data_IF_874360160132
#
_entry.id   IF_874360160132
#
_cell.length_a   1.000
_cell.length_b   1.000
_cell.length_c   1.000
_cell.angle_alpha   90.00
_cell.angle_beta   90.00
_cell.angle_gamma   90.00
#
_symmetry.space_group_name_H-M   'P 1'
#
loop_
_entity.id
_entity.type
_entity.pdbx_description
1 polymer ?
#
# COMPACT_ATOMS: atom_id res chain seq x y z
N UNK A 1 15.14 -12.88 -16.87
CA UNK A 1 15.76 -12.70 -15.55
C UNK A 1 16.68 -13.88 -15.54
N UNK A 2 15.92 -15.35 -15.19
CA UNK A 2 17.32 -16.33 -15.11
C UNK A 2 18.44 -16.51 -16.37
N UNK A 3 17.89 -16.39 -17.36
CA UNK A 3 19.29 -15.97 -18.41
C UNK A 3 20.27 -15.27 -18.23
N UNK A 4 19.56 -13.70 -17.71
CA UNK A 4 20.26 -12.72 -17.34
C UNK A 4 21.23 -12.78 -16.05
N UNK A 5 20.66 -13.45 -15.12
CA UNK A 5 21.38 -13.60 -14.09
C UNK A 5 22.83 -14.57 -13.93
N UNK A 6 22.55 -16.15 -15.03
CA UNK A 6 23.23 -16.73 -15.18
C UNK A 6 24.46 -16.36 -16.52
N UNK A 7 23.94 -15.40 -16.75
CA UNK A 7 25.32 -14.94 -17.97
C UNK A 7 25.96 -14.04 -17.97
N UNK A 8 25.45 -13.11 -16.82
CA UNK A 8 25.98 -11.71 -16.30
C UNK A 8 26.42 -11.39 -15.26
N UNK A 9 25.93 -12.13 -14.26
CA UNK A 9 26.50 -12.77 -13.13
C UNK A 9 25.66 -11.55 -12.14
N UNK A 10 24.67 -10.31 -12.59
CA UNK A 10 23.86 -8.97 -12.17
C UNK A 10 22.95 -10.09 -11.55
N UNK A 11 21.96 -9.52 -10.44
CA UNK A 11 20.86 -9.31 -10.18
C UNK A 11 19.97 -8.46 -11.01
N UNK A 12 18.70 -9.27 -10.44
CA UNK A 12 17.67 -8.92 -11.31
C UNK A 12 16.14 -9.08 -10.86
N UNK A 13 15.52 -7.89 -10.29
CA UNK A 13 14.55 -7.78 -9.68
C UNK A 13 13.54 -7.33 -10.73
N UNK A 14 11.50 -8.17 -10.71
CA UNK A 14 10.53 -7.17 -11.43
C UNK A 14 9.87 -6.57 -10.39
N UNK A 15 9.26 -5.05 -10.72
CA UNK A 15 8.32 -4.81 -9.90
C UNK A 15 6.91 -4.82 -10.89
N UNK A 16 5.97 -5.41 -10.52
CA UNK A 16 4.74 -5.51 -10.64
C UNK A 16 3.82 -3.90 -10.84
N UNK A 17 3.47 -3.75 -11.70
CA UNK A 17 2.57 -2.45 -11.79
C UNK A 17 1.58 -2.58 -12.84
N UNK A 18 0.23 -1.44 -12.34
CA UNK A 18 -0.95 -1.26 -13.49
C UNK A 18 -1.95 -2.82 -12.92
N UNK A 19 -1.78 -3.42 -11.49
CA UNK A 19 -2.72 -4.43 -11.09
C UNK A 19 -4.05 -4.23 -11.18
N UNK A 20 -4.29 -3.27 -10.89
CA UNK A 20 -6.35 -2.75 -10.61
C UNK A 20 -6.40 -2.72 -12.24
N UNK A 21 -5.35 -2.54 -12.84
CA UNK A 21 -5.78 -2.17 -14.09
C UNK A 21 -5.71 -4.11 -15.54
N UNK A 22 -5.61 -5.17 -14.50
CA UNK A 22 -5.00 -6.07 -15.56
C UNK A 22 -6.02 -7.24 -15.48
N UNK A 23 -7.38 -7.00 -15.74
CA UNK A 23 -8.26 -8.01 -16.46
C UNK A 23 -8.23 -9.04 -15.25
N UNK A 24 -8.06 -9.30 -13.68
CA UNK A 24 -8.28 -9.83 -13.37
C UNK A 24 -6.62 -11.21 -13.13
N UNK A 25 -5.56 -10.82 -13.47
CA UNK A 25 -4.78 -11.81 -13.88
C UNK A 25 -3.37 -11.47 -13.37
N UNK A 26 -3.28 -10.37 -12.75
CA UNK A 26 -1.87 -9.67 -11.93
C UNK A 26 -1.77 -10.81 -10.89
N UNK A 27 -2.74 -10.93 -10.47
CA UNK A 27 -2.42 -12.11 -9.08
C UNK A 27 -3.52 -13.56 -9.31
N UNK A 28 -2.40 -14.62 -9.97
CA UNK A 28 -3.79 -15.56 -10.09
C UNK A 28 -4.13 -16.56 -8.96
N UNK A 29 -5.13 -17.00 -8.98
CA UNK A 29 -5.07 -17.69 -7.59
C UNK A 29 -5.03 -19.45 -8.00
N UNK A 30 -5.49 -19.83 -9.54
CA UNK A 30 -5.97 -20.92 -10.05
C UNK A 30 -5.09 -21.26 -11.51
N UNK A 31 -5.12 -19.89 -12.54
CA UNK A 31 -4.06 -20.38 -13.40
C UNK A 31 -3.44 -19.42 -13.51
N UNK A 32 -2.80 -19.53 -14.61
CA UNK A 32 -1.90 -18.43 -15.18
C UNK A 32 -2.47 -17.71 -16.33
N UNK A 33 -2.01 -16.43 -17.01
CA UNK A 33 -2.78 -16.41 -18.29
C UNK A 33 -2.93 -17.05 -19.12
N UNK A 34 -2.18 -18.07 -19.35
CA UNK A 34 -2.46 -18.97 -20.70
C UNK A 34 -2.78 -20.04 -20.20
N UNK A 35 -4.41 -20.37 -19.31
CA UNK A 35 -4.83 -21.47 -19.10
C UNK A 35 -4.03 -22.55 -18.56
N UNK A 36 -3.15 -22.82 -18.11
CA UNK A 36 -2.16 -23.60 -17.03
C UNK A 36 -2.52 -23.56 -15.72
N UNK A 37 -2.45 -24.62 -14.83
CA UNK A 37 -2.23 -24.75 -13.98
C UNK A 37 -1.04 -24.03 -13.01
N UNK A 38 -1.32 -23.20 -11.77
CA UNK A 38 -0.65 -22.57 -11.09
C UNK A 38 0.32 -24.00 -10.30
N UNK A 39 1.86 -24.48 -10.94
CA UNK A 39 2.62 -25.39 -10.26
C UNK A 39 3.36 -24.87 -9.26
N UNK A 40 4.53 -25.83 -8.69
CA UNK A 40 5.40 -25.07 -7.46
C UNK A 40 6.52 -24.34 -8.12
N UNK A 41 6.59 -24.81 -9.60
CA UNK A 41 8.01 -23.85 -10.44
C UNK A 41 7.66 -22.52 -10.72
N UNK A 42 6.14 -22.28 -11.14
CA UNK A 42 5.18 -21.22 -11.09
C UNK A 42 5.71 -20.28 -10.09
N UNK A 43 5.26 -20.72 -9.09
CA UNK A 43 4.93 -19.74 -7.57
C UNK A 43 6.39 -19.46 -7.11
N UNK A 44 7.60 -20.66 -6.93
CA UNK A 44 8.68 -20.19 -6.87
C UNK A 44 9.34 -19.03 -7.51
N UNK A 45 8.84 -19.41 -9.08
CA UNK A 45 10.08 -18.31 -9.61
C UNK A 45 9.17 -17.38 -9.40
N UNK A 46 8.08 -16.90 -9.43
CA UNK A 46 7.50 -15.67 -9.32
C UNK A 46 8.03 -14.75 -7.58
N UNK A 47 7.77 -15.61 -6.57
CA UNK A 47 8.44 -15.19 -4.99
C UNK A 47 9.48 -15.11 -5.48
N UNK A 48 10.89 -15.21 -5.93
CA UNK A 48 12.03 -14.91 -6.41
C UNK A 48 12.11 -13.62 -6.97
N UNK A 49 11.57 -13.59 -8.48
CA UNK A 49 11.45 -12.21 -9.27
C UNK A 49 10.78 -10.99 -8.94
N UNK A 50 9.59 -11.46 -8.49
CA UNK A 50 8.78 -10.22 -8.25
C UNK A 50 8.53 -10.03 -6.68
N UNK A 51 9.67 -9.21 -6.04
CA UNK A 51 9.79 -8.80 -4.25
C UNK A 51 8.69 -7.84 -4.22
N UNK A 52 8.52 -6.92 -5.18
CA UNK A 52 7.76 -5.79 -5.17
C UNK A 52 6.29 -5.78 -6.50
N UNK A 53 5.98 -4.41 -5.77
CA UNK A 53 4.04 -4.25 -6.43
C UNK A 53 4.06 -2.65 -6.31
N UNK A 54 3.77 -2.20 -7.43
CA UNK A 54 3.20 -0.68 -7.04
C UNK A 54 1.76 -0.57 -6.89
N UNK A 55 1.78 0.08 -5.38
CA UNK A 55 0.29 0.07 -5.22
C UNK A 55 -0.74 1.44 -5.40
N UNK A 56 0.25 2.16 -6.04
CA UNK A 56 -0.20 3.78 -6.31
C UNK A 56 0.37 4.10 -7.58
N UNK A 57 -0.64 4.86 -8.11
CA UNK A 57 0.40 5.53 -8.95
C UNK A 57 -1.10 7.12 -9.70
N UNK A 58 -0.52 7.03 -10.77
CA UNK A 58 -1.76 8.27 -11.48
C UNK A 58 -3.26 7.70 -11.71
N UNK A 59 -2.53 6.65 -11.75
CA UNK A 59 -4.16 5.44 -12.46
C UNK A 59 -4.64 4.89 -11.10
N UNK A 60 -4.95 5.45 -10.19
CA UNK A 60 -5.39 5.40 -9.03
C UNK A 60 -4.14 3.97 -7.96
N UNK A 61 -5.46 3.68 -6.94
CA UNK A 61 -4.71 2.81 -5.98
C UNK A 61 -4.92 1.26 -6.35
N UNK A 62 -4.14 0.68 -5.72
CA UNK A 62 -4.40 -0.87 -6.21
C UNK A 62 -4.20 -1.39 -4.84
N UNK A 63 -4.26 -1.18 -3.42
CA UNK A 63 -4.10 -1.43 -2.18
C UNK A 63 -5.17 -2.61 -2.27
N UNK A 64 -6.96 -2.07 -1.90
CA UNK A 64 -7.48 -2.78 -1.69
C UNK A 64 -8.88 -2.04 -2.90
N UNK A 65 -10.17 -2.47 -2.78
CA UNK A 65 -11.39 -1.77 -3.77
C UNK A 65 -12.62 -2.22 -2.04
N UNK A 66 -13.38 -1.68 -2.24
CA UNK A 66 -14.56 -1.49 -1.48
C UNK A 66 -15.35 -2.45 -1.78
N UNK A 67 -15.38 -3.26 -2.78
CA UNK A 67 -15.90 -4.53 -3.16
C UNK A 67 -15.43 -6.03 -1.97
N UNK A 68 -13.98 -5.54 -2.02
CA UNK A 68 -13.09 -6.64 -1.63
C UNK A 68 -12.60 -6.59 -0.17
N UNK A 69 -13.05 -5.46 0.42
CA UNK A 69 -12.83 -4.83 1.91
C UNK A 69 -14.09 -3.86 2.23
N UNK A 70 -15.30 -3.92 2.16
CA UNK A 70 -17.20 -3.61 3.01
C UNK A 70 -16.67 -3.06 4.15
N UNK A 71 -15.98 -3.20 4.84
CA UNK A 71 -15.67 -2.91 6.41
C UNK A 71 -14.30 -1.77 6.60
N UNK A 72 -13.54 -1.26 5.63
CA UNK A 72 -12.88 -0.48 5.42
C UNK A 72 -12.83 0.72 4.86
N UNK A 73 -13.14 1.90 6.08
CA UNK A 73 -13.64 3.06 5.62
C UNK A 73 -12.67 3.71 4.89
N UNK A 74 -11.13 3.65 4.15
CA UNK A 74 -10.53 3.98 3.31
C UNK A 74 -10.37 3.19 2.02
N UNK A 75 -11.34 2.39 2.10
CA UNK A 75 -11.06 1.03 0.72
C UNK A 75 -11.24 1.57 -1.08
N UNK A 76 -12.19 2.86 -0.50
CA UNK A 76 -12.54 4.11 -2.12
C UNK A 76 -11.61 4.97 -1.54
N UNK A 77 -10.46 4.93 -1.55
CA UNK A 77 -9.37 5.93 -1.75
C UNK A 77 -8.96 5.95 -3.56
N UNK A 78 -9.28 7.15 -4.21
CA UNK A 78 -9.20 7.01 -5.49
C UNK A 78 -8.78 6.04 -6.77
N UNK A 79 -9.93 5.21 -6.59
CA UNK A 79 -10.47 4.32 -7.05
C UNK A 79 -10.38 3.91 -9.02
N UNK A 80 -9.86 3.52 -9.27
CA UNK A 80 -9.70 3.81 -10.81
C UNK A 80 -10.05 2.95 -11.87
N UNK A 81 -11.39 2.21 -11.75
CA UNK A 81 -12.01 0.82 -12.23
C UNK A 81 -12.95 0.30 -13.00
N UNK A 82 -12.80 1.69 -14.01
CA UNK A 82 -13.79 1.55 -14.80
C UNK A 82 -13.68 0.69 -16.33
N UNK A 83 -12.15 -0.22 -16.43
CA UNK A 83 -11.79 -0.88 -17.40
C UNK A 83 -10.33 -1.30 -17.20
N UNK A 84 -9.85 -1.91 -17.87
CA UNK A 84 -8.22 -2.48 -17.80
C UNK A 84 -7.38 -1.20 -18.43
N UNK A 85 -6.37 -1.76 -18.46
CA UNK A 85 -5.40 -0.38 -18.84
C UNK A 85 -5.42 0.08 -20.30
N UNK A 86 -5.74 -0.39 -21.23
CA UNK A 86 -6.32 0.66 -22.68
C UNK A 86 -7.44 0.48 -23.02
N UNK A 87 -8.57 0.21 -22.16
CA UNK A 87 -10.12 0.74 -22.13
C UNK A 87 -10.81 -0.70 -23.12
N UNK A 88 -10.01 -1.52 -23.47
CA UNK A 88 -10.53 -2.61 -24.53
C UNK A 88 -11.64 -3.37 -23.87
N UNK A 89 -11.80 -3.64 -22.48
CA UNK A 89 -12.44 -4.01 -21.38
C UNK A 89 -13.11 -3.73 -20.04
N UNK A 90 -14.44 -3.71 -19.98
CA UNK A 90 -15.00 -3.08 -18.73
C UNK A 90 -14.72 -3.71 -17.66
N UNK A 91 -14.40 -3.27 -16.79
CA UNK A 91 -14.21 -3.66 -15.36
C UNK A 91 -15.33 -4.54 -14.77
N UNK A 92 -15.01 -5.55 -13.95
CA UNK A 92 -16.00 -6.60 -13.57
C UNK A 92 -15.77 -7.08 -12.15
N UNK A 93 -16.82 -7.29 -10.87
CA UNK A 93 -16.83 -7.68 -9.57
C UNK A 93 -15.48 -9.29 -9.81
N UNK A 94 -15.86 -10.09 -10.74
CA UNK A 94 -14.68 -10.71 -10.46
C UNK A 94 -13.33 -10.63 -10.97
N UNK A 95 -12.63 -9.64 -11.64
CA UNK A 95 -11.20 -9.77 -11.87
C UNK A 95 -10.93 -8.80 -10.41
N UNK A 96 -11.60 -8.02 -9.82
CA UNK A 96 -11.29 -7.39 -8.61
C UNK A 96 -10.29 -8.30 -7.93
N UNK A 97 -10.19 -9.51 -7.44
CA UNK A 97 -9.74 -10.00 -6.73
C UNK A 97 -8.57 -10.43 -6.89
N UNK A 98 -8.16 -10.32 -7.90
CA UNK A 98 -6.63 -10.77 -8.71
C UNK A 98 -5.78 -9.65 -9.00
N UNK A 99 -6.44 -8.07 -8.83
CA UNK A 99 -5.92 -7.42 -8.80
C UNK A 99 -5.45 -6.29 -8.13
N UNK A 100 -5.54 -6.38 -6.71
CA UNK A 100 -5.30 -5.51 -5.53
C UNK A 100 -4.41 -6.27 -4.47
N UNK A 101 -3.52 -5.47 -4.21
CA UNK A 101 -2.62 -6.23 -3.22
C UNK A 101 -2.95 -6.86 -1.90
N UNK A 102 -4.00 -6.19 -1.36
CA UNK A 102 -4.43 -6.97 0.28
C UNK A 102 -5.10 -8.30 -0.53
N UNK A 103 -5.72 -8.45 -1.46
CA UNK A 103 -6.33 -9.82 -2.29
C UNK A 103 -5.50 -10.58 -2.38
N UNK A 104 -4.21 -10.08 -3.11
CA UNK A 104 -2.83 -10.57 -3.86
C UNK A 104 -2.24 -11.15 -2.34
N UNK A 105 -2.06 -10.63 -1.11
CA UNK A 105 -1.97 -11.10 -0.04
C UNK A 105 -2.40 -12.39 0.60
N UNK A 106 -3.64 -12.51 0.28
CA UNK A 106 -4.83 -13.28 1.16
C UNK A 106 -4.70 -14.63 0.43
N UNK A 107 -4.80 -14.31 -1.15
CA UNK A 107 -4.21 -15.32 -2.31
C UNK A 107 -3.34 -16.19 -2.06
N UNK A 108 -2.01 -15.62 -1.50
CA UNK A 108 -0.58 -15.67 -1.19
C UNK A 108 -0.48 -16.85 -0.16
N UNK A 109 -1.48 -16.63 0.89
CA UNK A 109 -1.38 -17.70 2.08
C UNK A 109 -2.49 -18.67 1.67
N UNK A 110 -3.37 -18.87 0.78
CA UNK A 110 -3.77 -20.05 0.04
C UNK A 110 -3.05 -21.13 -0.49
N UNK A 111 -2.19 -20.39 -1.60
CA UNK A 111 -1.47 -20.68 -2.11
C UNK A 111 -0.11 -21.49 -1.73
N UNK A 112 0.55 -20.72 -0.49
CA UNK A 112 1.28 -21.41 -0.06
C UNK A 112 1.01 -22.86 0.92
N UNK A 113 -0.34 -22.81 1.71
CA UNK A 113 -1.21 -23.91 1.70
C UNK A 113 -1.04 -25.11 0.89
N UNK A 114 -1.41 -24.77 -0.46
CA UNK A 114 -1.87 -25.48 -1.67
C UNK A 114 -0.10 -26.01 -2.24
N UNK A 115 0.67 -25.21 -2.01
CA UNK A 115 1.81 -25.67 -3.79
C UNK A 115 3.28 -25.59 -2.27
N UNK A 116 3.15 -25.09 -1.36
CA UNK A 116 3.88 -24.50 -0.26
C UNK A 116 5.30 -23.16 -0.34
N UNK A 117 4.74 -22.63 -1.39
CA UNK A 117 5.39 -21.14 -1.73
C UNK A 117 4.30 -20.58 -1.92
N UNK A 118 4.74 -19.16 -1.39
CA UNK A 118 3.69 -17.51 -1.18
C UNK A 118 4.38 -17.11 -2.22
N UNK A 119 3.67 -16.96 -3.48
CA UNK A 119 4.25 -15.84 -4.86
C UNK A 119 3.83 -14.57 -4.31
N UNK A 120 2.91 -14.05 -3.51
CA UNK A 120 2.92 -12.91 -3.07
C UNK A 120 3.10 -12.32 -1.87
N UNK A 121 4.50 -12.69 -1.67
CA UNK A 121 5.34 -11.79 -0.59
C UNK A 121 5.99 -10.88 -1.10
N UNK A 122 5.11 -9.87 -1.47
CA UNK A 122 5.89 -8.42 -1.95
C UNK A 122 6.04 -7.31 -0.93
N UNK A 123 6.96 -6.70 -1.10
CA UNK A 123 7.13 -5.09 -0.53
C UNK A 123 6.01 -4.46 -1.42
N UNK A 124 5.64 -3.28 -1.38
CA UNK A 124 4.45 -2.33 -2.31
C UNK A 124 5.48 -1.14 -2.20
N UNK A 125 5.58 -0.27 -3.29
CA UNK A 125 5.72 0.86 -3.72
C UNK A 125 5.19 1.27 -4.19
N UNK A 126 5.09 2.92 -4.12
CA UNK A 126 4.34 3.97 -4.70
C UNK A 126 4.99 4.75 -6.20
N UNK A 127 4.45 4.94 -7.33
CA UNK A 127 4.86 5.84 -8.12
C UNK A 127 4.19 6.54 -8.69
N UNK A 128 4.93 7.69 -9.75
CA UNK A 128 4.12 8.34 -10.45
C UNK A 128 3.46 8.10 -12.11
N UNK A 129 4.52 7.14 -12.36
CA UNK A 129 3.73 6.60 -13.64
C UNK A 129 3.33 8.06 -14.85
N UNK A 130 4.38 9.18 -14.81
CA UNK A 130 3.93 9.86 -15.52
C UNK A 130 5.16 10.09 -16.67
N UNK A 131 4.84 10.52 -17.49
CA UNK A 131 5.49 10.15 -18.55
C UNK A 131 5.83 11.92 -19.39
N UNK A 132 6.48 12.58 -18.29
CA UNK A 132 6.77 13.86 -18.45
C UNK A 132 7.96 14.08 -18.29
N UNK A 133 8.76 13.15 -17.53
CA UNK A 133 10.58 13.20 -16.93
C UNK A 133 9.86 14.13 -15.94
N UNK A 134 9.51 14.73 -15.21
CA UNK A 134 8.71 15.34 -14.02
C UNK A 134 8.45 14.51 -13.09
N UNK A 135 9.01 14.30 -11.71
CA UNK A 135 8.36 13.48 -10.73
C UNK A 135 7.64 14.55 -9.43
N UNK A 136 6.52 15.10 -10.22
CA UNK A 136 5.54 15.75 -9.32
C UNK A 136 4.49 15.08 -8.89
N UNK A 137 4.64 14.48 -7.60
CA UNK A 137 3.80 13.58 -6.74
C UNK A 137 2.72 14.52 -5.67
N UNK A 138 3.45 15.47 -5.75
CA UNK A 138 2.53 16.33 -4.69
C UNK A 138 1.74 17.09 -5.52
N UNK A 139 0.16 17.15 -4.77
CA UNK A 139 -1.34 17.80 -4.72
C UNK A 139 -0.94 18.96 -5.60
N UNK A 140 -0.49 19.78 -4.67
CA UNK A 140 0.11 21.29 -5.48
C UNK A 140 0.92 21.55 -6.03
N UNK A 141 1.67 20.63 -6.57
CA UNK A 141 2.55 20.61 -7.93
C UNK A 141 2.74 19.19 -9.05
N UNK A 142 1.08 18.73 -8.95
CA UNK A 142 1.08 17.78 -10.27
C UNK A 142 0.59 18.28 -11.63
N UNK A 143 1.42 18.17 -12.11
CA UNK A 143 1.98 18.55 -13.50
C UNK A 143 0.85 17.36 -14.29
N UNK A 144 0.72 16.05 -13.85
CA UNK A 144 -0.21 15.17 -15.17
C UNK A 144 0.50 14.15 -15.48
N UNK A 145 0.22 13.46 -16.50
CA UNK A 145 0.28 11.72 -17.41
C UNK A 145 1.68 12.76 -18.42
N UNK A 146 1.08 13.11 -19.26
CA UNK A 146 2.08 13.26 -20.85
C UNK A 146 2.45 14.70 -20.90
N UNK A 147 3.38 15.06 -21.32
CA UNK A 147 3.61 16.15 -21.86
C UNK A 147 3.06 17.08 -23.29
N UNK A 148 2.33 16.08 -24.00
CA UNK A 148 1.37 16.32 -25.23
C UNK A 148 0.30 16.99 -24.44
N UNK A 149 -0.24 16.95 -23.51
CA UNK A 149 -1.65 17.08 -23.26
C UNK A 149 -1.26 17.90 -22.13
N UNK A 150 -0.59 18.13 -21.20
CA UNK A 150 -0.50 18.86 -20.47
C UNK A 150 0.85 20.00 -20.19
N UNK A 151 0.60 20.61 -19.39
CA UNK A 151 -0.79 21.70 -18.58
C UNK A 151 -1.38 21.89 -19.70
N UNK A 152 -2.66 22.32 -19.38
CA UNK A 152 -3.58 22.71 -20.44
C UNK A 152 -4.99 23.38 -19.08
N UNK A 153 -5.66 24.43 -19.71
CA UNK A 153 -7.00 24.86 -19.02
C UNK A 153 -7.73 24.08 -19.30
N UNK A 154 -7.94 22.90 -19.93
CA UNK A 154 -8.88 22.10 -19.92
C UNK A 154 -8.58 20.56 -19.62
N UNK A 155 -7.41 20.58 -18.89
CA UNK A 155 -6.90 18.86 -18.15
C UNK A 155 -8.03 18.11 -17.52
N UNK A 156 -8.76 19.09 -16.66
CA UNK A 156 -9.40 18.60 -15.94
C UNK A 156 -10.59 17.51 -16.37
N UNK A 157 -10.96 18.27 -17.80
CA UNK A 157 -12.01 17.67 -18.53
C UNK A 157 -11.80 16.54 -19.97
N UNK A 158 -10.50 16.65 -20.16
CA UNK A 158 -9.35 15.72 -21.09
C UNK A 158 -9.83 14.64 -20.78
N UNK A 159 -10.53 13.18 -22.26
CA UNK A 159 -10.37 12.06 -21.94
C UNK A 159 -9.02 11.57 -21.79
N UNK A 160 -8.52 10.67 -21.04
CA UNK A 160 -7.43 10.01 -20.71
C UNK A 160 -7.58 8.97 -21.23
N UNK A 161 -8.76 8.06 -21.55
CA UNK A 161 -9.27 6.83 -21.73
C UNK A 161 -10.77 6.35 -21.81
N UNK A 162 -11.37 5.78 -23.13
CA UNK A 162 -12.61 5.93 -23.11
C UNK A 162 -13.10 3.99 -23.71
N UNK A 163 -14.09 3.92 -23.01
CA UNK A 163 -14.49 2.41 -23.67
C UNK A 163 -16.31 2.73 -24.24
N UNK A 164 -16.59 2.45 -25.15
CA UNK A 164 -18.18 3.12 -25.39
C UNK A 164 -18.72 4.19 -24.97
N UNK A 165 -19.47 4.43 -23.84
CA UNK A 165 -20.16 5.95 -23.23
C UNK A 165 -18.73 6.05 -22.03
N UNK A 166 -18.61 5.03 -21.28
CA UNK A 166 -17.74 5.42 -20.02
C UNK A 166 -16.39 6.16 -20.93
N UNK A 167 -16.08 7.19 -19.85
CA UNK A 167 -14.58 7.87 -20.50
C UNK A 167 -14.28 8.21 -18.85
N UNK A 168 -12.64 7.53 -18.85
CA UNK A 168 -11.47 8.35 -17.84
C UNK A 168 -11.54 10.06 -18.32
N UNK A 169 -11.64 10.22 -17.15
CA UNK A 169 -11.41 12.15 -17.45
C UNK A 169 -10.20 12.43 -16.50
N UNK A 170 -9.84 13.97 -16.93
CA UNK A 170 -8.39 13.77 -16.30
C UNK A 170 -8.62 14.38 -15.19
N UNK A 171 -9.10 14.69 -14.72
CA UNK A 171 -9.55 14.68 -13.17
C UNK A 171 -9.87 13.72 -12.49
N UNK A 172 -9.88 12.79 -12.53
CA UNK A 172 -9.57 11.33 -12.00
C UNK A 172 -8.33 11.00 -11.77
N UNK A 173 -7.46 11.28 -12.40
CA UNK A 173 -6.06 10.81 -12.50
C UNK A 173 -5.44 11.49 -11.04
N UNK A 174 -4.87 10.72 -9.96
CA UNK A 174 -3.94 10.84 -8.82
C UNK A 174 -2.85 11.32 -9.02
N UNK A 175 -2.70 12.58 -8.16
CA UNK A 175 -1.74 13.31 -8.13
C UNK A 175 0.18 12.22 -7.51
N UNK A 176 -0.04 11.14 -7.65
CA UNK A 176 1.11 9.66 -7.53
C UNK A 176 1.26 9.80 -6.57
N UNK A 177 2.57 8.53 -6.26
CA UNK A 177 3.04 8.43 -5.10
C UNK A 177 4.65 8.29 -5.10
N UNK A 178 5.34 7.86 -4.12
CA UNK A 178 6.43 7.41 -3.94
C UNK A 178 7.01 6.37 -3.55
N UNK A 179 8.28 5.47 -3.55
CA UNK A 179 8.77 4.64 -3.45
C UNK A 179 9.99 5.51 -2.64
N UNK A 180 9.56 4.71 -1.08
CA UNK A 180 10.22 4.75 -0.01
C UNK A 180 11.11 3.59 0.29
N UNK A 181 12.47 3.38 0.45
CA UNK A 181 13.14 2.57 0.50
C UNK A 181 14.11 3.09 1.97
N UNK A 182 14.39 1.57 2.86
CA UNK A 182 15.59 1.41 3.67
C UNK A 182 16.61 0.83 3.73
N UNK A 183 17.84 1.63 3.51
CA UNK A 183 18.68 1.33 2.47
C UNK A 183 19.72 1.54 3.67
N UNK A 184 20.88 1.10 3.78
CA UNK A 184 22.15 1.38 4.88
C UNK A 184 22.99 2.51 4.26
N UNK A 185 22.72 2.61 2.84
CA UNK A 185 23.97 3.62 2.34
C UNK A 185 22.66 4.43 0.93
N UNK A 186 22.93 5.26 0.40
CA UNK A 186 22.53 6.13 -0.84
C UNK A 186 23.23 5.39 -1.89
N UNK A 187 23.26 4.20 -1.95
CA UNK A 187 24.15 3.68 -3.34
C UNK A 187 23.17 3.24 -4.30
N UNK A 188 23.37 2.38 -5.52
CA UNK A 188 22.50 1.47 -6.27
C UNK A 188 21.92 0.18 -5.82
N UNK A 189 23.24 -0.27 -5.32
CA UNK A 189 23.74 -1.74 -4.25
C UNK A 189 22.90 -1.61 -3.22
N UNK A 190 22.78 -0.92 -1.92
CA UNK A 190 22.22 -1.01 -1.22
C UNK A 190 21.23 -0.35 -1.39
N UNK A 191 20.37 -0.07 -2.15
CA UNK A 191 18.74 0.39 -2.27
C UNK A 191 18.54 -1.03 -2.98
N UNK A 192 19.04 -1.53 -3.96
CA UNK A 192 18.66 -2.93 -4.81
C UNK A 192 18.49 -4.11 -3.74
N UNK A 193 19.44 -3.85 -2.65
CA UNK A 193 19.81 -5.00 -1.60
C UNK A 193 18.36 -4.91 -0.77
N UNK A 194 18.04 -3.14 -0.54
CA UNK A 194 17.03 -3.19 0.56
C UNK A 194 15.93 -3.38 -0.45
N UNK A 195 15.72 -3.20 -1.44
CA UNK A 195 14.40 -3.44 -2.26
C UNK A 195 14.03 -5.25 -2.52
N UNK A 196 15.05 -5.92 -2.87
CA UNK A 196 15.21 -7.41 -2.93
C UNK A 196 14.76 -7.89 -1.22
N UNK A 197 15.04 -7.05 0.03
CA UNK A 197 14.88 -7.69 0.82
C UNK A 197 13.02 -7.25 1.32
N UNK A 198 12.77 -6.41 0.96
CA UNK A 198 11.50 -5.42 0.47
C UNK A 198 10.98 -4.79 1.94
N UNK A 199 12.84 -3.95 2.33
CA UNK A 199 12.53 -3.04 2.85
C UNK A 199 12.12 -1.26 2.44
N UNK A 200 10.95 -1.57 2.54
CA UNK A 200 10.50 -0.39 1.54
C UNK A 200 8.87 -0.03 1.55
N UNK A 201 8.51 0.87 1.42
CA UNK A 201 7.01 1.14 1.47
C UNK A 201 6.86 2.18 0.28
N UNK A 202 4.96 2.34 0.38
CA UNK A 202 4.13 3.26 -0.71
C UNK A 202 3.86 4.19 0.17
N UNK A 203 4.12 5.64 -0.62
CA UNK A 203 3.36 6.84 -0.12
C UNK A 203 2.47 7.53 -1.01
N UNK A 204 1.76 8.16 -1.34
CA UNK A 204 0.62 8.78 -2.21
C UNK A 204 0.91 10.11 -2.52
N UNK A 205 2.38 10.21 -2.62
CA UNK A 205 2.74 11.76 -2.58
C UNK A 205 3.81 12.73 -1.41
N UNK A 206 3.18 12.41 -0.11
CA UNK A 206 4.02 12.71 0.86
C UNK A 206 5.40 11.86 1.35
N UNK A 207 6.66 12.81 1.66
CA UNK A 207 7.68 12.10 2.17
C UNK A 207 7.44 11.90 3.69
N UNK A 208 6.59 11.49 3.75
CA UNK A 208 6.42 10.77 5.73
C UNK A 208 7.21 9.68 5.83
N UNK A 209 7.69 9.69 7.01
CA UNK A 209 8.76 8.54 6.96
C UNK A 209 7.59 7.01 8.45
N UNK A 210 8.11 6.05 7.95
CA UNK A 210 7.66 5.10 8.36
C UNK A 210 8.36 3.81 8.94
N UNK A 211 8.34 3.71 10.04
CA UNK A 211 8.96 2.54 10.60
C UNK A 211 8.04 1.06 11.23
N UNK A 212 8.39 0.18 10.58
CA UNK A 212 7.55 -1.19 11.06
C UNK A 212 8.02 -2.60 11.38
N UNK A 213 7.88 -2.69 12.83
CA UNK A 213 8.72 -4.45 13.28
C UNK A 213 7.79 -4.85 13.83
N UNK A 214 8.18 -6.04 13.70
CA UNK A 214 7.38 -7.12 14.52
C UNK A 214 8.28 -8.08 14.90
N UNK A 215 7.59 -8.44 16.72
CA UNK A 215 8.59 -9.10 17.47
C UNK A 215 7.60 -10.00 18.60
N UNK A 216 7.95 -10.58 19.25
CA UNK A 216 7.28 -11.32 20.45
C UNK A 216 7.23 -10.66 21.95
N UNK A 217 8.26 -9.18 22.00
CA UNK A 217 8.93 -9.14 22.92
C UNK A 217 9.15 -7.33 23.11
N UNK A 218 8.39 -6.54 22.01
CA UNK A 218 8.46 -5.01 21.74
C UNK A 218 7.64 -4.38 22.68
N UNK A 219 8.42 -3.75 23.60
CA UNK A 219 7.67 -2.81 24.67
C UNK A 219 7.82 -1.08 24.53
N UNK A 220 7.24 -0.21 25.14
CA UNK A 220 6.76 0.93 24.79
C UNK A 220 8.35 1.54 24.95
N UNK A 221 9.34 1.06 26.20
CA UNK A 221 10.55 1.45 26.07
C UNK A 221 11.31 1.00 24.95
N UNK A 222 11.34 0.26 23.94
CA UNK A 222 11.78 0.35 23.15
C UNK A 222 11.51 1.20 21.61
N UNK A 223 10.10 1.32 21.90
CA UNK A 223 10.04 2.46 21.05
C UNK A 223 10.34 4.02 21.39
N UNK A 224 10.01 4.45 22.70
CA UNK A 224 10.57 5.50 23.39
C UNK A 224 12.10 5.35 23.91
N UNK A 225 13.08 4.63 23.14
CA UNK A 225 14.49 4.86 23.87
C UNK A 225 14.93 5.93 22.20
N UNK A 226 16.46 6.17 22.44
CA UNK A 226 16.70 7.12 21.54
C UNK A 226 17.14 6.92 19.99
N UNK A 227 17.34 5.14 20.20
CA UNK A 227 17.11 4.47 18.69
C UNK A 227 16.41 3.10 18.73
N UNK A 228 15.07 3.62 18.19
CA UNK A 228 14.11 2.50 17.88
C UNK A 228 13.93 1.89 16.53
N UNK A 229 14.48 2.08 16.18
CA UNK A 229 14.96 1.34 14.86
C UNK A 229 15.80 0.61 15.15
N UNK A 230 17.31 0.44 15.89
CA UNK A 230 18.04 -0.26 16.78
C UNK A 230 17.28 -1.44 17.28
N UNK A 231 16.72 -1.13 18.09
CA UNK A 231 15.28 -1.65 19.29
C UNK A 231 14.58 -2.61 17.88
N UNK A 232 14.07 -2.27 17.23
CA UNK A 232 13.38 -3.09 15.70
C UNK A 232 13.97 -4.37 15.80
N UNK A 233 14.98 -4.10 14.64
CA UNK A 233 16.32 -5.10 14.04
C UNK A 233 16.77 -6.00 15.41
N UNK A 234 17.33 -5.20 16.45
CA UNK A 234 17.70 -6.27 17.46
C UNK A 234 16.53 -7.16 18.17
N UNK A 235 15.55 -6.88 18.27
CA UNK A 235 14.11 -7.86 18.68
C UNK A 235 13.11 -8.51 17.78
N UNK A 236 13.12 -7.94 16.41
CA UNK A 236 12.47 -8.55 15.74
C UNK A 236 12.83 -8.72 14.00
N UNK A 237 12.34 -8.23 13.44
CA UNK A 237 11.87 -8.52 12.28
C UNK A 237 11.07 -7.08 11.53
N UNK A 238 12.06 -6.32 10.06
CA UNK A 238 11.93 -5.11 10.01
C UNK A 238 10.34 -5.60 9.03
N UNK A 239 10.13 -4.18 8.27
CA UNK A 239 8.85 -4.50 6.95
C UNK A 239 9.88 -5.50 6.14
N UNK A 240 8.77 -6.17 5.62
CA UNK A 240 9.21 -7.42 4.21
C UNK A 240 9.29 -8.60 5.30
N UNK A 241 10.25 -8.49 6.01
CA UNK A 241 10.67 -10.15 6.59
C UNK A 241 9.38 -10.83 7.35
N UNK A 242 9.70 -12.08 7.64
CA UNK A 242 8.76 -13.05 8.32
C UNK A 242 9.38 -13.17 9.45
N UNK A 243 8.61 -13.17 10.56
CA UNK A 243 8.42 -13.51 11.92
C UNK A 243 8.08 -15.21 11.92
N UNK A 244 9.25 -15.73 11.97
CA UNK A 244 9.23 -16.92 12.34
C UNK A 244 8.23 -17.34 13.92
N UNK A 245 7.48 -18.80 14.25
CA UNK A 245 7.01 -19.01 15.28
C UNK A 245 7.60 -18.59 16.71
N UNK A 246 6.83 -18.37 17.57
CA UNK A 246 7.28 -18.34 19.27
C UNK A 246 7.63 -19.35 19.93
N UNK A 247 8.90 -19.37 20.70
CA UNK A 247 8.44 -20.44 21.13
C UNK A 247 7.10 -20.33 22.74
N UNK A 248 6.15 -20.83 22.93
CA UNK A 248 4.84 -21.23 23.67
C UNK A 248 3.67 -19.91 23.38
N UNK A 249 3.67 -20.12 22.12
CA UNK A 249 2.23 -19.40 21.41
C UNK A 249 1.66 -17.70 21.86
N UNK A 250 2.79 -16.86 22.36
CA UNK A 250 2.57 -15.65 23.17
C UNK A 250 2.23 -15.16 21.39
N UNK A 251 1.40 -14.10 21.28
CA UNK A 251 0.90 -13.24 20.35
C UNK A 251 1.93 -12.30 19.96
N UNK A 252 2.40 -11.81 18.73
CA UNK A 252 3.00 -10.58 18.41
C UNK A 252 3.12 -9.54 18.74
N UNK A 253 3.97 -8.60 18.84
CA UNK A 253 3.84 -7.25 19.37
C UNK A 253 4.55 -6.26 18.00
N UNK A 254 4.13 -5.88 17.64
CA UNK A 254 4.64 -4.88 16.62
C UNK A 254 4.93 -3.58 16.99
N UNK A 255 6.05 -3.02 16.60
CA UNK A 255 6.48 -1.48 16.86
C UNK A 255 6.05 -0.77 15.93
N UNK A 256 5.77 0.62 15.46
CA UNK A 256 5.35 1.37 14.31
C UNK A 256 4.99 2.58 15.04
N UNK A 257 5.80 3.62 14.14
CA UNK A 257 6.40 4.65 14.15
C UNK A 257 6.32 5.51 13.07
N UNK A 258 5.80 6.76 13.08
CA UNK A 258 5.90 7.81 11.47
C UNK A 258 6.01 9.00 11.96
N UNK A 259 6.75 9.50 11.30
CA UNK A 259 7.16 11.01 11.17
C UNK A 259 6.20 11.93 10.18
N UNK A 260 5.41 12.66 10.21
CA UNK A 260 4.93 13.75 9.23
C UNK A 260 6.06 13.95 8.14
N UNK A 261 5.84 14.38 7.16
CA UNK A 261 6.30 14.86 5.81
C UNK A 261 6.96 16.34 6.54
N UNK A 262 8.02 17.43 6.61
CA UNK A 262 8.29 18.32 7.05
C UNK A 262 7.38 19.42 6.70
N UNK A 263 7.24 19.60 5.77
CA UNK A 263 6.43 20.59 5.04
C UNK A 263 5.28 19.78 4.40
N UNK A 264 4.29 19.25 5.05
CA UNK A 264 3.53 18.42 4.63
C UNK A 264 2.32 17.91 5.48
N UNK A 265 1.05 17.90 5.81
CA UNK A 265 -0.29 17.34 6.65
C UNK A 265 0.61 16.69 7.60
N UNK A 266 -0.32 17.02 8.94
CA UNK A 266 -0.31 16.18 10.30
C UNK A 266 -0.94 14.88 9.76
N UNK A 267 -0.29 14.04 11.00
CA UNK A 267 -0.91 12.43 10.47
C UNK A 267 -2.29 12.68 11.40
N UNK A 268 -3.11 12.16 11.05
CA UNK A 268 -4.28 11.37 11.67
C UNK A 268 -4.76 10.23 12.60
N UNK A 269 -3.67 8.92 11.96
CA UNK A 269 -3.27 7.82 12.38
C UNK A 269 -2.72 6.62 12.12
N UNK A 270 -2.60 5.37 12.82
CA UNK A 270 -1.89 4.55 12.14
C UNK A 270 -2.72 3.24 12.09
N UNK A 271 -2.62 2.29 11.20
CA UNK A 271 -3.44 1.45 11.07
C UNK A 271 -3.13 0.36 10.78
N UNK A 272 -3.05 -1.01 11.81
CA UNK A 272 -2.86 -1.84 11.18
C UNK A 272 -3.74 -3.01 10.45
N UNK A 273 -3.62 -3.53 9.13
CA UNK A 273 -4.02 -4.37 8.72
C UNK A 273 -3.79 -5.69 8.97
N UNK A 274 -4.62 -6.58 9.29
CA UNK A 274 -4.20 -8.22 9.41
C UNK A 274 -5.11 -8.76 8.12
N UNK A 275 -4.29 -9.81 7.42
CA UNK A 275 -5.04 -10.56 6.87
C UNK A 275 -4.72 -12.16 7.24
N UNK A 276 -5.61 -13.21 7.56
CA UNK A 276 -5.44 -14.56 7.79
C UNK A 276 -6.36 -15.91 7.28
N UNK A 277 -5.79 -16.77 7.39
CA UNK A 277 -6.09 -18.21 6.83
C UNK A 277 -6.89 -18.78 7.97
N UNK A 278 -8.25 -19.23 7.74
CA UNK A 278 -8.69 -19.99 9.06
C UNK A 278 -8.07 -21.62 8.41
N UNK A 279 -8.88 -22.60 9.44
CA UNK A 279 -8.64 -24.09 9.13
C UNK A 279 -9.65 -24.35 7.96
N UNK A 280 -10.23 -23.55 7.49
CA UNK A 280 -11.07 -23.81 6.51
C UNK A 280 -10.57 -23.66 5.84
N UNK A 281 -9.44 -22.82 5.39
CA UNK A 281 -8.58 -22.39 3.40
C UNK A 281 -9.44 -21.32 3.49
N UNK A 282 -10.20 -20.43 4.21
CA UNK A 282 -11.07 -19.51 3.83
C UNK A 282 -10.14 -18.14 4.20
N UNK A 283 -10.00 -16.99 3.70
CA UNK A 283 -8.96 -15.73 4.07
C UNK A 283 -9.98 -14.91 4.92
N UNK A 284 -9.28 -14.10 5.72
CA UNK A 284 -10.28 -13.17 6.17
C UNK A 284 -9.49 -11.97 6.46
N UNK A 285 -9.76 -10.92 6.64
CA UNK A 285 -9.41 -9.37 6.92
C UNK A 285 -9.49 -8.94 8.46
N UNK A 286 -9.22 -7.85 8.80
CA UNK A 286 -9.34 -6.69 9.89
C UNK A 286 -8.36 -5.45 10.14
N UNK A 287 -9.01 -4.63 10.30
CA UNK A 287 -8.53 -3.36 10.24
C UNK A 287 -8.27 -3.01 11.57
N UNK A 288 -6.78 -2.29 12.17
CA UNK A 288 -7.53 -1.98 13.55
C UNK A 288 -6.39 -0.62 14.03
N UNK A 289 -7.42 0.36 14.67
CA UNK A 289 -6.68 1.95 14.78
C UNK A 289 -5.76 1.75 15.35
N UNK A 290 -4.74 1.69 15.89
CA UNK A 290 -3.43 1.35 16.71
C UNK A 290 -2.82 2.65 17.31
N UNK A 291 -2.59 3.66 16.66
CA UNK A 291 -2.22 5.14 17.49
C UNK A 291 -3.16 6.27 15.99
N UNK A 292 -3.26 7.30 17.17
CA UNK A 292 -3.90 8.39 16.83
C UNK A 292 -3.97 9.95 16.92
N UNK A 293 -4.12 11.11 16.46
CA UNK A 293 -4.33 11.69 17.02
C UNK A 293 -5.35 12.32 18.55
N UNK A 294 -5.47 14.06 18.49
CA UNK A 294 -6.62 14.55 19.10
C UNK A 294 -7.14 14.06 20.24
N UNK A 295 -6.78 13.35 21.26
CA UNK A 295 -7.73 12.77 22.24
C UNK A 295 -8.81 11.79 21.93
N UNK A 296 -8.68 11.73 20.61
CA UNK A 296 -9.94 11.12 20.20
C UNK A 296 -10.18 9.62 20.84
N UNK A 297 -11.38 9.26 21.22
CA UNK A 297 -11.29 7.46 21.21
C UNK A 297 -12.44 6.83 20.55
N UNK A 298 -12.06 5.67 20.68
CA UNK A 298 -12.97 4.73 19.88
C UNK A 298 -14.32 4.61 20.42
N UNK A 299 -14.91 4.36 19.70
CA UNK A 299 -16.77 4.49 19.96
C UNK A 299 -17.22 2.85 20.21
N UNK A 300 -18.22 2.58 21.11
CA UNK A 300 -18.50 1.82 21.13
C UNK A 300 -18.79 0.06 20.23
N UNK A 301 -18.16 0.35 18.76
CA UNK A 301 -18.30 -0.29 17.65
C UNK A 301 -16.43 -0.46 17.23
N UNK A 302 -15.95 -0.39 18.29
CA UNK A 302 -14.06 0.54 17.90
C UNK A 302 -13.58 0.95 16.51
N UNK A 303 -14.84 1.86 16.11
CA UNK A 303 -14.34 2.90 15.38
C UNK A 303 -13.54 4.08 15.62
N UNK A 304 -13.05 4.57 15.36
CA UNK A 304 -12.47 5.92 15.45
C UNK A 304 -13.29 6.72 14.66
N UNK A 305 -13.69 8.42 15.77
CA UNK A 305 -14.05 8.68 14.98
C UNK A 305 -12.94 9.80 13.91
N UNK A 306 -13.75 10.64 12.83
CA UNK A 306 -12.48 11.68 11.68
C UNK A 306 -12.00 12.71 12.42
N UNK A 307 -11.10 12.75 12.12
CA UNK A 307 -9.99 13.86 12.76
C UNK A 307 -9.86 15.17 12.66
N UNK A 308 -11.51 15.28 11.91
CA UNK A 308 -11.67 16.40 11.12
C UNK A 308 -11.27 17.07 9.75
N UNK A 309 -11.47 18.05 9.85
CA UNK A 309 -11.15 18.96 8.37
C UNK A 309 -10.77 20.41 8.56
N UNK A 310 -9.58 20.76 7.93
CA UNK A 310 -8.89 22.15 8.03
C UNK A 310 -8.86 22.90 6.83
N UNK A 311 -9.11 21.82 5.79
CA UNK A 311 -9.23 22.70 4.01
C UNK A 311 -10.01 23.53 3.80
N UNK A 312 -9.20 24.67 3.09
CA UNK A 312 -10.15 25.66 2.45
C UNK A 312 -10.13 25.50 0.91
N UNK A 313 -11.21 25.29 0.76
CA UNK A 313 -10.92 24.22 -0.72
C UNK A 313 -11.19 25.79 -1.73
N UNK A 314 -11.83 27.34 -1.31
CA UNK A 314 -11.91 28.37 -1.95
C UNK A 314 -10.70 28.95 -2.06
N UNK A 315 -10.02 28.27 -1.67
CA UNK A 315 -8.35 29.23 -1.31
C UNK A 315 -6.83 28.42 -1.73
N UNK A 316 -7.55 26.97 -1.90
CA UNK A 316 -6.80 26.08 -2.15
C UNK A 316 -5.44 26.08 -1.28
N UNK A 317 -6.03 25.89 0.32
CA UNK A 317 -5.08 25.98 1.39
C UNK A 317 -5.85 25.17 2.91
N UNK A 318 -4.78 24.54 3.78
CA UNK A 318 -5.29 24.11 5.20
C UNK A 318 -4.49 24.07 6.26
N UNK A 319 -4.41 23.85 7.28
CA UNK A 319 -3.64 24.23 8.66
C UNK A 319 -3.33 22.82 9.03
N UNK A 320 -2.00 23.03 9.85
CA UNK A 320 -1.80 21.62 10.67
C UNK A 320 -2.31 21.82 12.06
N UNK A 321 -3.55 22.71 12.52
CA UNK A 321 -4.42 22.86 13.37
C UNK A 321 -5.09 21.17 14.19
N UNK A 322 -4.64 20.59 13.68
CA UNK A 322 -5.45 19.04 13.68
C UNK A 322 -4.14 18.02 13.45
N UNK A 323 -4.42 16.79 14.17
CA UNK A 323 -3.52 15.89 14.14
C UNK A 323 -2.10 15.87 14.57
N UNK A 324 -1.50 14.98 14.55
CA UNK A 324 0.35 15.05 14.97
C UNK A 324 1.45 15.32 13.85
N UNK A 325 2.36 15.48 14.33
CA UNK A 325 3.52 15.49 14.30
C UNK A 325 4.28 14.02 13.77
N UNK A 326 4.23 13.27 14.42
CA UNK A 326 4.69 11.97 15.03
C UNK A 326 3.12 10.95 15.60
N UNK A 327 3.27 10.08 15.24
CA UNK A 327 2.55 9.19 16.16
C UNK A 327 3.46 7.70 16.11
N UNK A 328 3.40 7.02 17.15
CA UNK A 328 4.04 5.56 17.55
C UNK A 328 3.19 4.99 18.51
N UNK A 329 2.89 3.43 18.45
CA UNK A 329 2.52 2.47 19.35
C UNK A 329 3.30 0.89 19.11
N UNK A 330 3.63 0.52 20.42
CA UNK A 330 3.90 -1.30 20.53
C UNK A 330 2.61 -1.61 20.62
N UNK A 331 2.33 -2.49 20.04
CA UNK A 331 0.81 -2.92 19.77
C UNK A 331 0.59 -4.57 19.77
N UNK A 332 -0.24 -5.35 20.36
CA UNK A 332 -0.12 -6.89 20.44
C UNK A 332 -1.41 -7.37 19.99
N UNK A 333 -1.56 -8.31 18.57
CA UNK A 333 -2.44 -8.75 18.46
C UNK A 333 -3.17 -9.25 19.46
N UNK A 334 -4.55 -9.05 19.61
CA UNK A 334 -5.64 -9.30 20.10
C UNK A 334 -6.04 -10.35 19.80
N UNK A 335 -6.56 -10.48 18.55
CA UNK A 335 -7.02 -12.03 17.66
C UNK A 335 -5.87 -12.63 17.39
N UNK A 336 -4.96 -12.93 17.83
CA UNK A 336 -3.93 -13.61 17.56
C UNK A 336 -4.46 -15.31 17.66
N UNK A 337 -4.36 -15.84 16.58
CA UNK A 337 -4.29 -17.52 16.24
C UNK A 337 -2.99 -18.27 16.03
N UNK A 338 -2.37 -18.97 17.48
CA UNK A 338 -1.44 -19.37 16.90
C UNK A 338 -1.07 -20.74 15.54
N UNK A 339 -2.23 -21.16 15.51
CA UNK A 339 -2.49 -21.89 14.49
C UNK A 339 -3.21 -21.51 12.75
N UNK A 340 -2.66 -20.24 12.72
CA UNK A 340 -3.56 -19.25 11.86
C UNK A 340 -2.29 -19.12 10.89
N UNK A 341 -1.94 -18.65 9.96
CA UNK A 341 -0.86 -17.94 8.66
C UNK A 341 -1.82 -17.13 9.02
N UNK A 342 -0.61 -15.42 8.72
CA UNK A 342 -1.41 -14.56 9.06
C UNK A 342 -0.25 -13.71 8.03
N UNK A 343 -0.62 -12.26 7.61
CA UNK A 343 0.30 -11.01 7.86
C UNK A 343 -0.34 -9.63 8.38
N UNK A 344 0.34 -9.12 8.29
CA UNK A 344 -0.09 -7.71 8.98
C UNK A 344 1.18 -6.37 8.03
N UNK A 345 0.31 -5.63 7.99
CA UNK A 345 0.97 -4.52 7.10
C UNK A 345 0.46 -3.29 8.15
N UNK A 346 1.45 -1.88 8.01
CA UNK A 346 1.13 -0.67 8.88
C UNK A 346 0.54 0.16 7.87
N UNK A 347 -0.56 1.41 8.18
CA UNK A 347 -1.37 1.91 7.11
C UNK A 347 -1.24 3.31 7.91
N UNK A 348 -0.55 4.34 7.35
CA UNK A 348 -0.40 5.58 7.98
C UNK A 348 -1.38 6.36 7.50
N UNK A 349 -2.33 7.38 7.73
CA UNK A 349 -3.70 8.63 7.29
C UNK A 349 -2.68 9.78 8.01
N UNK A 350 -2.82 10.70 7.13
CA UNK A 350 -2.79 12.45 6.79
C UNK A 350 -4.05 12.38 7.09
N UNK A 351 -3.85 13.88 7.73
CA UNK A 351 -5.41 15.18 8.02
C UNK A 351 -5.58 15.35 6.30
N UNK A 352 -6.80 15.77 6.12
CA UNK A 352 -7.25 16.30 4.78
C UNK A 352 -6.42 17.42 3.97
N UNK A 353 -6.31 17.17 2.74
CA UNK A 353 -5.39 18.50 2.17
C UNK A 353 -6.10 18.41 1.20
N UNK A 354 -6.28 20.02 0.11
CA UNK A 354 -6.68 20.05 -1.22
C UNK A 354 -6.32 19.03 -2.01
N UNK A 355 -7.18 18.39 -3.10
CA UNK A 355 -6.82 17.25 -4.04
C UNK A 355 -6.20 18.48 -5.60
N UNK A 356 -5.14 18.30 -6.30
CA UNK A 356 -4.74 18.76 -6.97
C UNK A 356 -5.72 19.12 -8.06
N UNK A 357 -6.68 19.14 -8.51
CA UNK A 357 -7.82 19.56 -8.55
C UNK A 357 -8.51 20.78 -8.19
N UNK A 358 -8.74 21.21 -7.20
CA UNK A 358 -8.39 22.20 -6.12
C UNK A 358 -7.39 23.47 -6.12
N UNK A 359 -6.34 22.95 -6.46
CA UNK A 359 -4.81 23.87 -6.88
C UNK A 359 -5.16 25.08 -8.17
N UNK A 360 -5.61 23.75 -9.32
CA UNK A 360 -6.08 24.01 -10.61
C UNK A 360 -6.98 24.57 -10.55
N UNK A 361 -8.33 24.80 -9.44
CA UNK A 361 -9.38 25.56 -9.81
C UNK A 361 -8.75 27.00 -8.99
N UNK A 362 -8.14 27.16 -8.21
CA UNK A 362 -7.79 28.41 -7.55
C UNK A 362 -6.70 28.95 -8.64
N UNK A 363 -6.20 28.63 -9.25
CA UNK A 363 -4.78 28.92 -9.60
C UNK A 363 -5.29 29.65 -11.15
N UNK A 364 -5.91 28.81 -11.87
CA UNK A 364 -6.36 28.51 -13.06
C UNK A 364 -8.20 29.34 -13.44
N UNK A 365 -8.97 29.61 -12.22
CA UNK A 365 -9.91 29.15 -12.62
C UNK A 365 -10.99 28.33 -13.25
N UNK A 366 -10.39 27.43 -13.24
CA UNK A 366 -11.36 26.06 -13.83
C UNK A 366 -12.12 25.49 -12.60
N UNK A 367 -13.55 25.29 -13.38
CA UNK A 367 -14.42 25.06 -13.03
C UNK A 367 -14.06 23.33 -12.29
N UNK A 368 -13.92 23.07 -11.13
CA UNK A 368 -14.77 21.66 -10.39
C UNK A 368 -15.52 20.70 -11.03
N UNK A 369 -15.42 19.54 -11.52
CA UNK A 369 -16.59 18.60 -12.07
C UNK A 369 -17.39 18.75 -10.82
N UNK A 370 -18.74 18.47 -10.38
CA UNK A 370 -19.70 17.60 -9.49
C UNK A 370 -19.35 17.26 -8.31
N UNK A 371 -18.62 15.70 -9.27
CA UNK A 371 -18.44 14.39 -8.55
C UNK A 371 -17.37 14.53 -8.22
N UNK A 372 -16.66 15.83 -8.25
CA UNK A 372 -15.37 15.58 -7.96
C UNK A 372 -15.05 15.24 -6.74
N UNK A 373 -14.03 14.47 -6.06
CA UNK A 373 -13.81 14.83 -4.56
C UNK A 373 -12.94 15.79 -4.56
N UNK A 374 -13.07 16.63 -3.43
CA UNK A 374 -12.09 18.24 -3.30
C UNK A 374 -11.21 17.60 -2.55
N UNK A 375 -10.75 16.68 -1.82
CA UNK A 375 -10.13 16.50 -0.64
C UNK A 375 -9.21 15.11 -0.94
N UNK A 376 -8.04 15.66 -0.81
CA UNK A 376 -6.68 14.21 -0.82
C UNK A 376 -7.38 13.60 0.91
N UNK A 377 -7.04 12.82 0.95
CA UNK A 377 -6.76 11.80 2.34
C UNK A 377 -5.49 10.94 1.64
N UNK A 378 -4.30 11.30 1.93
CA UNK A 378 -3.06 10.92 2.05
C UNK A 378 -3.16 9.46 2.54
N UNK A 379 -3.00 8.47 1.88
CA UNK A 379 -2.53 7.20 2.55
C UNK A 379 -1.64 6.54 1.99
N UNK A 380 -0.70 6.28 3.02
CA UNK A 380 0.46 5.33 3.04
C UNK A 380 0.29 4.24 3.20
N UNK A 381 0.29 3.78 2.46
CA UNK A 381 0.14 1.66 2.28
C UNK A 381 1.13 1.05 2.56
N UNK A 382 1.97 1.35 3.59
CA UNK A 382 3.00 0.26 3.97
C UNK A 382 2.88 -1.03 4.00
N UNK A 383 3.18 -2.48 3.45
CA UNK A 383 3.28 -3.38 3.73
C UNK A 383 4.38 -4.02 4.02
N UNK A 384 4.39 -4.15 5.09
CA UNK A 384 5.41 -4.86 5.93
C UNK A 384 4.88 -6.45 6.19
N UNK A 385 5.00 -7.21 5.79
CA UNK A 385 4.62 -8.66 6.35
C UNK A 385 5.21 -9.16 7.44
N UNK A 386 4.66 -9.39 8.34
CA UNK A 386 5.19 -10.16 8.85
C UNK A 386 4.20 -11.61 8.78
N UNK A 387 5.02 -12.72 8.52
CA UNK A 387 3.89 -13.90 8.31
C UNK A 387 4.27 -14.80 9.38
N UNK A 388 3.45 -14.98 10.25
CA UNK A 388 3.34 -15.95 11.16
C UNK A 388 2.96 -17.08 10.77
N UNK A 389 4.33 -17.83 10.59
CA UNK A 389 4.05 -19.20 10.26
C UNK A 389 3.43 -20.10 11.28
N UNK A 390 2.70 -20.86 11.64
CA UNK A 390 2.18 -21.84 12.54
C UNK A 390 2.78 -23.21 11.89
N UNK A 391 3.40 -23.75 10.93
CA UNK A 391 3.23 -25.19 10.89
C UNK A 391 4.35 -25.68 11.86
N UNK A 392 3.92 -26.97 12.74
CA UNK A 392 4.64 -28.41 13.35
C UNK A 392 5.84 -28.69 12.17
N UNK A 393 6.87 -28.81 12.42
CA UNK A 393 7.45 -30.16 11.34
C UNK A 393 6.89 -30.94 11.07
N UNK A 394 6.00 -31.98 10.13
CA UNK A 394 5.90 -33.33 9.78
C UNK A 394 6.95 -33.72 10.20
N UNK A 395 6.47 -34.57 11.24
CA UNK A 395 7.39 -35.73 11.98
C UNK A 395 7.71 -36.65 10.74
N UNK A 396 9.11 -36.68 10.43
CA UNK A 396 9.77 -37.60 9.82
C UNK A 396 9.30 -39.28 10.21
#
# INVERSE_FOLDING_TARGET
MALYEETTNGDVLALAHNGNLANGIMFPEDAQYNGRELDLDYVTRRALWEPMYEVTQIKGDGETHPFLSPNDEFADYETWDKGNLNMSEAKTDDMLAGEYARSALRIGLQLEERLGVNPYKFGMVGSTDSHTSLATAQEDNFFGKHSGSEPSAERLEHVVAQFGDEALLGWEQVASGLAAVWATENTRESIFDAMERKEVYATTGSRLAVRFFGGWEFTDDDLNSRQPAFRGYAKGVPMGGDLRKSKGAKAPTFMVYSLRDPVGANLDRIQIVKGWLDKNNKTHEKVYDVAWSDNRKLDKNGKLPAVGNTVDVKNANWTNTIGASELGTVWTDPDFDPKQRAFYYARVIEIPTPRWIVYDAFRYGVKIPKEAKTLSLIHISEPTRLLVQSRLPASA
#
